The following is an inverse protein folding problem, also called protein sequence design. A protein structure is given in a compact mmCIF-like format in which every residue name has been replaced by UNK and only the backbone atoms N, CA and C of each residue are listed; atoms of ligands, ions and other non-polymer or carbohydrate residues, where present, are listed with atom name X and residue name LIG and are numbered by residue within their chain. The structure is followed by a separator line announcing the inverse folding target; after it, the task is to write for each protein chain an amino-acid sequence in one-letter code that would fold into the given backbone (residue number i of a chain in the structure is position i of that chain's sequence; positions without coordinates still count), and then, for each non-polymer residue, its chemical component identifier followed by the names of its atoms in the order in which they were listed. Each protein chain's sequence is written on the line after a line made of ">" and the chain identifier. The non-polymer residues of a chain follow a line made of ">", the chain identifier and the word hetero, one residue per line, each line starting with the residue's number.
data_IF_006701881206
#
_entry.id   IF_006701881206
#
_cell.length_a   1.000
_cell.length_b   1.000
_cell.length_c   1.000
_cell.angle_alpha   90.00
_cell.angle_beta   90.00
_cell.angle_gamma   90.00
#
_symmetry.space_group_name_H-M   'P 1'
#
loop_
_entity.id
_entity.type
_entity.pdbx_description
1 polymer ?
#
# COMPACT_ATOMS: atom_id res chain seq x y z
N UNK A 1 27.80 -9.24 -24.22
CA UNK A 1 28.67 -8.26 -24.55
C UNK A 1 28.16 -7.90 -23.16
N UNK A 2 29.76 -8.09 -22.08
CA UNK A 2 30.17 -7.00 -21.10
C UNK A 2 29.87 -5.60 -20.96
N UNK A 3 29.18 -4.64 -20.53
CA UNK A 3 29.47 -3.39 -20.24
C UNK A 3 30.28 -2.98 -19.34
N UNK A 4 31.49 -2.21 -19.72
CA UNK A 4 32.48 -1.63 -19.17
C UNK A 4 31.90 -0.49 -18.07
N UNK A 5 32.03 -1.26 -17.10
CA UNK A 5 32.13 -0.39 -15.49
C UNK A 5 32.79 0.89 -15.77
N UNK A 6 32.32 2.58 -16.30
CA UNK A 6 32.86 3.48 -15.86
C UNK A 6 31.54 3.96 -14.93
N UNK A 7 31.93 3.95 -13.50
CA UNK A 7 31.68 5.17 -12.76
C UNK A 7 30.44 4.12 -11.74
N UNK A 8 31.57 3.51 -10.79
CA UNK A 8 30.63 2.78 -9.74
C UNK A 8 30.20 3.83 -8.43
N UNK A 9 30.31 5.14 -8.64
CA UNK A 9 29.38 6.13 -8.02
C UNK A 9 28.06 6.72 -8.38
N UNK A 10 27.79 6.34 -9.19
CA UNK A 10 26.84 6.23 -10.23
C UNK A 10 25.73 5.16 -9.94
N UNK A 11 26.45 3.67 -10.02
CA UNK A 11 25.65 2.26 -9.74
C UNK A 11 25.52 2.37 -8.56
N UNK A 12 26.39 2.99 -7.71
CA UNK A 12 26.01 2.90 -5.93
C UNK A 12 24.98 3.82 -5.59
N UNK A 13 24.49 4.80 -6.27
CA UNK A 13 23.54 5.75 -5.52
C UNK A 13 22.38 5.03 -6.52
N UNK A 14 22.34 4.45 -7.66
CA UNK A 14 20.91 3.98 -8.52
C UNK A 14 20.71 2.93 -7.48
N UNK A 15 21.29 1.60 -7.62
CA UNK A 15 21.27 0.97 -5.93
C UNK A 15 19.88 0.96 -5.37
N UNK A 16 20.93 2.32 -4.26
CA UNK A 16 20.11 2.48 -2.94
C UNK A 16 19.54 3.34 -3.31
N UNK A 17 18.68 3.96 -3.64
CA UNK A 17 17.75 4.70 -4.51
C UNK A 17 16.49 4.07 -4.35
N UNK A 18 17.20 2.39 -5.74
CA UNK A 18 16.14 1.77 -6.00
C UNK A 18 15.78 0.56 -4.85
N UNK A 19 16.57 0.28 -3.66
CA UNK A 19 16.15 -0.16 -2.82
C UNK A 19 15.47 0.43 -1.97
N UNK A 20 15.47 1.66 -1.55
CA UNK A 20 14.63 2.58 -0.45
C UNK A 20 13.49 2.79 -1.58
N UNK A 21 13.11 2.66 -2.87
CA UNK A 21 11.87 2.64 -3.60
C UNK A 21 10.82 0.94 -3.23
N UNK A 22 12.15 0.08 -3.48
CA UNK A 22 11.07 -1.08 -3.29
C UNK A 22 10.79 -1.19 -1.23
N UNK A 23 11.62 -1.00 -0.72
CA UNK A 23 11.07 -1.00 0.63
C UNK A 23 10.24 -0.01 1.19
N UNK A 24 10.27 1.26 0.52
CA UNK A 24 8.64 2.13 0.88
C UNK A 24 7.42 1.71 -0.03
N UNK A 25 7.94 1.36 -1.05
CA UNK A 25 6.95 0.20 -1.82
C UNK A 25 5.91 -0.72 -1.09
N UNK A 26 7.11 -1.80 -0.49
CA UNK A 26 6.80 -2.89 0.16
C UNK A 26 5.81 -2.45 1.66
N UNK A 27 6.56 -1.19 2.26
CA UNK A 27 5.65 -0.90 3.29
C UNK A 27 4.33 -0.46 3.01
N UNK A 28 4.21 0.21 2.04
CA UNK A 28 2.99 0.80 1.64
C UNK A 28 2.03 -0.16 1.44
N UNK A 29 2.72 -1.29 0.51
CA UNK A 29 1.65 -2.34 0.28
C UNK A 29 0.96 -3.65 1.74
N UNK A 30 2.26 -3.24 2.35
CA UNK A 30 1.28 -4.39 3.60
C UNK A 30 0.64 -3.20 4.50
N UNK A 31 0.83 -2.25 4.55
CA UNK A 31 -0.42 -1.20 5.25
C UNK A 31 -1.93 -1.37 4.38
N UNK A 32 -1.43 -1.47 3.05
CA UNK A 32 -3.06 -1.31 2.40
C UNK A 32 -3.53 -3.05 2.37
N UNK A 33 -2.85 -3.83 2.66
CA UNK A 33 -3.34 -5.12 2.95
C UNK A 33 -3.84 -5.25 4.10
N UNK A 34 -2.73 -4.82 5.00
CA UNK A 34 -3.32 -4.74 6.50
C UNK A 34 -5.12 -3.79 6.64
N UNK A 35 -5.15 -2.82 5.71
CA UNK A 35 -6.90 -2.40 5.65
C UNK A 35 -7.36 -2.90 5.33
N UNK A 36 -6.92 -3.58 4.25
CA UNK A 36 -8.13 -4.45 3.32
C UNK A 36 -8.72 -5.85 3.95
N UNK A 37 -7.85 -6.29 4.95
CA UNK A 37 -7.56 -7.70 5.53
C UNK A 37 -8.30 -7.55 6.68
N UNK A 38 -8.30 -6.34 7.61
CA UNK A 38 -9.12 -5.91 8.40
C UNK A 38 -10.70 -6.06 8.17
N UNK A 39 -10.74 -4.97 6.98
CA UNK A 39 -12.65 -4.75 6.19
C UNK A 39 -13.09 -6.75 5.98
N UNK A 40 -11.82 -7.13 5.78
CA UNK A 40 -12.58 -8.93 5.30
C UNK A 40 -13.00 -9.10 6.08
N UNK A 41 -12.21 -9.30 7.38
CA UNK A 41 -12.63 -9.80 8.55
C UNK A 41 -13.72 -9.60 9.14
N UNK A 42 -14.37 -7.80 9.66
CA UNK A 42 -14.97 -7.71 9.80
C UNK A 42 -16.02 -7.43 9.13
N UNK A 43 -16.49 -7.77 7.96
CA UNK A 43 -17.24 -8.20 7.10
C UNK A 43 -17.54 -9.60 7.47
N UNK A 44 -17.07 -10.79 7.59
CA UNK A 44 -16.68 -12.00 7.68
C UNK A 44 -17.75 -11.91 9.63
N UNK A 45 -17.06 -11.11 10.10
CA UNK A 45 -17.74 -11.45 12.18
C UNK A 45 -19.13 -10.65 11.55
N UNK A 46 -19.49 -9.45 11.29
CA UNK A 46 -21.15 -8.70 10.65
C UNK A 46 -21.61 -10.13 9.92
N UNK A 47 -21.68 -10.23 8.84
CA UNK A 47 -22.58 -11.86 8.67
C UNK A 47 -22.84 -13.02 9.68
N UNK A 48 -22.13 -12.88 10.40
CA UNK A 48 -21.94 -13.86 11.38
C UNK A 48 -23.07 -13.79 12.55
N UNK A 49 -23.76 -12.27 12.69
CA UNK A 49 -24.21 -12.03 13.53
C UNK A 49 -25.41 -11.60 13.37
N UNK A 50 -26.61 -12.01 14.00
CA UNK A 50 -28.07 -11.71 13.88
C UNK A 50 -28.21 -9.75 14.47
N UNK A 51 -28.65 -9.18 13.22
CA UNK A 51 -28.27 -7.50 13.15
C UNK A 51 -27.21 -7.14 12.78
N UNK A 52 -26.43 -7.58 11.75
CA UNK A 52 -25.32 -7.60 11.09
C UNK A 52 -25.08 -6.81 10.11
N UNK A 53 -26.21 -6.36 9.60
CA UNK A 53 -26.53 -6.35 8.48
C UNK A 53 -25.64 -4.68 7.98
N UNK A 54 -26.20 -3.54 8.82
CA UNK A 54 -26.01 -2.06 8.59
C UNK A 54 -24.54 -2.34 8.82
N UNK A 55 -23.31 -3.15 9.61
CA UNK A 55 -22.02 -3.01 9.50
C UNK A 55 -21.38 -3.75 8.14
N UNK A 56 -22.09 -4.73 7.51
CA UNK A 56 -21.65 -5.18 6.54
C UNK A 56 -22.10 -4.66 5.39
N UNK A 57 -23.13 -3.66 4.88
CA UNK A 57 -22.91 -2.42 4.46
C UNK A 57 -21.63 -1.53 3.66
N UNK A 58 -21.99 -0.39 5.34
CA UNK A 58 -20.57 0.34 5.70
C UNK A 58 -19.13 -0.46 5.02
N UNK A 59 -18.74 -1.41 5.63
CA UNK A 59 -17.66 -1.90 4.83
C UNK A 59 -17.87 -1.94 3.49
N UNK A 60 -18.79 -2.83 2.82
CA UNK A 60 -19.06 -2.73 1.18
C UNK A 60 -18.68 -1.32 0.54
N UNK A 61 -18.99 -0.70 0.88
CA UNK A 61 -18.66 1.06 0.57
C UNK A 61 -17.23 1.04 0.93
N UNK A 62 -17.02 0.60 2.13
CA UNK A 62 -15.59 0.90 2.01
C UNK A 62 -14.36 0.24 1.37
N UNK A 63 -14.72 -1.17 0.34
CA UNK A 63 -14.11 -1.58 -0.15
C UNK A 63 -13.57 -1.15 -1.68
N UNK A 64 -13.94 -0.26 -2.61
CA UNK A 64 -13.53 0.38 -3.10
C UNK A 64 -12.47 1.39 -3.04
N UNK A 65 -12.90 2.17 -1.75
CA UNK A 65 -11.67 2.70 -1.25
C UNK A 65 -10.33 2.15 -0.99
N UNK A 66 -10.21 0.84 -0.46
CA UNK A 66 -9.20 -0.08 0.41
C UNK A 66 -9.26 -0.35 -1.35
N UNK A 67 -9.37 -1.06 -2.12
CA UNK A 67 -8.92 -1.54 -3.09
C UNK A 67 -8.16 -0.61 -4.12
N UNK A 68 -8.49 1.01 -4.30
CA UNK A 68 -8.12 1.85 -4.47
C UNK A 68 -6.42 2.22 -4.18
N UNK A 69 -6.52 2.16 -2.75
CA UNK A 69 -5.19 2.13 -2.32
C UNK A 69 -3.97 0.95 -2.40
N UNK A 70 -4.94 0.22 -2.57
CA UNK A 70 -3.95 -1.37 -2.73
C UNK A 70 -3.76 -1.52 -4.54
N UNK A 71 -4.01 -0.70 -5.26
CA UNK A 71 -3.96 -0.71 -6.80
C UNK A 71 -2.96 0.29 -6.81
N UNK A 72 -3.31 1.46 -6.44
CA UNK A 72 -1.76 2.28 -6.09
C UNK A 72 -1.01 1.57 -5.70
N UNK A 73 -0.89 1.02 -4.68
CA UNK A 73 0.34 0.42 -3.85
C UNK A 73 1.19 -0.67 -4.35
N UNK A 74 0.22 -1.00 -5.43
CA UNK A 74 0.74 -2.27 -6.22
C UNK A 74 1.34 -2.05 -7.25
N UNK A 75 0.66 -0.62 -8.16
CA UNK A 75 1.47 -0.15 -9.49
C UNK A 75 2.63 0.72 -8.74
N UNK A 76 3.02 1.45 -7.42
CA UNK A 76 4.16 2.17 -6.78
C UNK A 76 5.10 0.91 -7.04
N UNK A 77 5.10 -0.16 -6.52
CA UNK A 77 6.21 -1.64 -6.81
C UNK A 77 6.13 -1.75 -8.02
N UNK A 78 5.71 -1.82 -9.12
CA UNK A 78 5.83 -1.87 -10.19
C UNK A 78 6.73 -1.09 -10.75
N UNK A 79 6.91 0.15 -10.87
CA UNK A 79 6.97 1.02 -11.01
C UNK A 79 8.96 1.01 -10.26
N UNK A 80 9.06 0.40 -9.16
CA UNK A 80 10.60 0.45 -8.76
C UNK A 80 11.44 -0.60 -10.07
N UNK A 81 11.01 -1.01 -10.70
CA UNK A 81 11.69 -1.84 -12.18
C UNK A 81 12.25 -0.95 -13.16
N UNK A 82 11.55 0.83 -13.07
CA UNK A 82 12.10 2.14 -14.25
C UNK A 82 13.14 2.60 -14.16
N UNK A 83 14.13 2.44 -13.14
CA UNK A 83 15.22 3.16 -12.75
C UNK A 83 15.19 4.77 -12.29
N UNK A 84 15.58 5.33 -12.24
CA UNK A 84 15.88 6.53 -10.80
C UNK A 84 14.86 7.16 -10.99
N UNK A 85 14.20 7.86 -12.33
CA UNK A 85 12.61 9.02 -12.38
C UNK A 85 11.59 8.15 -11.67
N UNK A 86 11.67 6.70 -12.06
CA UNK A 86 10.32 5.89 -11.65
C UNK A 86 10.58 5.10 -9.87
N UNK A 87 11.50 5.26 -9.73
CA UNK A 87 11.91 4.93 -8.35
C UNK A 87 11.38 6.52 -7.05
N UNK A 88 11.87 7.50 -7.75
CA UNK A 88 11.09 8.79 -7.19
C UNK A 88 9.70 8.39 -7.28
N UNK A 89 8.94 8.30 -8.27
CA UNK A 89 7.49 8.52 -8.29
C UNK A 89 6.92 7.27 -7.43
N UNK A 90 7.70 6.00 -7.62
CA UNK A 90 7.81 4.85 -6.55
C UNK A 90 7.51 4.76 -5.48
N UNK A 91 8.19 5.93 -4.54
CA UNK A 91 8.42 6.38 -3.36
C UNK A 91 7.08 6.97 -3.23
N UNK A 92 6.93 8.34 -3.92
CA UNK A 92 6.02 8.77 -3.69
C UNK A 92 4.88 8.79 -3.25
N UNK A 93 4.26 7.71 -4.43
CA UNK A 93 3.07 7.10 -4.84
C UNK A 93 3.05 6.16 -3.54
N UNK A 94 4.05 4.83 -3.41
CA UNK A 94 4.06 3.90 -1.82
C UNK A 94 3.72 4.50 -0.40
N UNK A 95 4.98 6.10 -0.72
CA UNK A 95 4.40 6.31 1.38
C UNK A 95 3.22 7.01 1.13
N UNK A 96 2.46 7.62 0.03
CA UNK A 96 1.01 8.29 0.05
C UNK A 96 0.30 7.07 0.19
N UNK A 97 0.24 5.63 -0.43
CA UNK A 97 -0.39 4.68 -0.36
C UNK A 97 -0.46 4.44 1.41
N UNK A 98 0.48 4.26 1.99
CA UNK A 98 1.11 3.89 3.08
C UNK A 98 -0.21 4.78 4.50
N UNK A 99 0.06 5.59 3.70
CA UNK A 99 -0.34 6.92 4.76
C UNK A 99 -2.25 6.93 4.95
N UNK A 100 -2.42 6.97 3.31
CA UNK A 100 -4.07 7.22 3.26
C UNK A 100 -4.40 5.65 3.61
N UNK A 101 -3.92 4.22 3.87
CA UNK A 101 -3.93 3.21 4.40
C UNK A 101 -4.29 3.16 5.93
N UNK A 102 -3.32 3.51 6.39
CA UNK A 102 -3.36 3.99 8.22
C UNK A 102 -4.15 4.38 8.33
N UNK A 103 -4.61 5.89 7.86
CA UNK A 103 -5.51 6.23 7.68
C UNK A 103 -6.99 6.17 8.04
N UNK A 104 -6.78 5.33 7.06
CA UNK A 104 -8.15 4.64 6.96
C UNK A 104 -8.33 3.63 7.79
N UNK A 105 -7.62 2.32 8.63
CA UNK A 105 -7.30 2.08 9.21
C UNK A 105 -7.95 2.36 11.02
N UNK A 106 -7.48 3.65 10.95
CA UNK A 106 -7.61 4.76 12.39
C UNK A 106 -8.69 5.02 12.39
N UNK A 107 -9.84 5.76 11.22
CA UNK A 107 -10.95 5.88 11.05
C UNK A 107 -11.55 4.84 11.46
N UNK A 108 -11.58 3.59 11.05
CA UNK A 108 -12.38 2.79 11.51
C UNK A 108 -12.45 1.90 12.51
N UNK A 109 -10.99 2.08 13.53
CA UNK A 109 -10.94 1.68 14.81
C UNK A 109 -11.93 2.81 15.78
N UNK A 110 -11.43 3.88 15.15
CA UNK A 110 -11.76 5.15 16.24
C UNK A 110 -13.91 5.23 16.18
N UNK A 111 -14.18 4.27 15.68
CA UNK A 111 -15.67 4.39 15.21
C UNK A 111 -16.29 2.97 16.11
N UNK A 112 -15.59 1.96 16.19
CA UNK A 112 -16.06 0.60 16.68
C UNK A 112 -14.97 0.44 18.10
N UNK A 113 -13.90 0.94 18.79
CA UNK A 113 -13.47 1.35 19.68
C UNK A 113 -13.99 2.13 20.44
N UNK A 114 -15.11 2.91 20.32
CA UNK A 114 -15.94 3.92 21.19
C UNK A 114 -17.06 3.02 22.18
#
# INVERSE_FOLDING_TARGET
>A
MPRLSKTGRLDSMEFLINLIAIIVTLAGLAAAVGNGGYLAMLNSAAKQRAGGGPVADYVKGRFPQAAGIGGAALLALLLTNGGIPLDIVAIIVGAGSGVAATNALNSTRRRYQS
#
